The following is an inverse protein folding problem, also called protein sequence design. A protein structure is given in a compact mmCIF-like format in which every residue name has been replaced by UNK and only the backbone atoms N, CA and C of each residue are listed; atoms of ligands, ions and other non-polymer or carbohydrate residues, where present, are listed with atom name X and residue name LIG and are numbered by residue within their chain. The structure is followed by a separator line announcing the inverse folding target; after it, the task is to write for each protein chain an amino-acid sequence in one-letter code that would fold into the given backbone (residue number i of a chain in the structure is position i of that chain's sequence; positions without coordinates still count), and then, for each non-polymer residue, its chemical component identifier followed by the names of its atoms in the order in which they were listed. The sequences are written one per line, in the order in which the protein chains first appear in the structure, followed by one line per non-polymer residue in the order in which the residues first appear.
data_IF_699559574615
#
_entry.id   IF_699559574615
#
_cell.length_a   1.000
_cell.length_b   1.000
_cell.length_c   1.000
_cell.angle_alpha   90.00
_cell.angle_beta   90.00
_cell.angle_gamma   90.00
#
_symmetry.space_group_name_H-M   'P 1'
#
loop_
_entity.id
_entity.type
_entity.pdbx_description
1 polymer ?
#
# COMPACT_ATOMS: atom_id res chain seq x y z
N UNK A 1 -48.76 27.51 -44.73
CA UNK A 1 -48.26 26.70 -43.34
C UNK A 1 -46.75 27.71 -43.05
N UNK A 2 -46.02 27.84 -42.06
CA UNK A 2 -45.52 29.04 -41.81
C UNK A 2 -43.96 28.83 -42.47
N UNK A 3 -43.76 30.15 -43.24
CA UNK A 3 -42.43 30.76 -42.91
C UNK A 3 -42.54 32.19 -42.32
N UNK A 4 -41.52 32.50 -41.07
CA UNK A 4 -39.98 33.38 -40.73
C UNK A 4 -40.29 34.64 -41.44
N UNK A 5 -40.20 35.19 -40.65
CA UNK A 5 -38.77 36.40 -40.27
C UNK A 5 -39.26 37.56 -39.50
N UNK A 6 -38.38 37.92 -38.58
CA UNK A 6 -37.68 38.83 -38.37
C UNK A 6 -37.78 40.42 -38.14
N UNK A 7 -37.28 41.38 -37.21
CA UNK A 7 -37.01 42.00 -35.99
C UNK A 7 -36.85 43.74 -36.92
N UNK A 8 -37.37 44.95 -36.35
CA UNK A 8 -36.47 45.90 -36.36
C UNK A 8 -37.28 47.11 -35.04
N UNK A 9 -37.05 47.57 -34.51
CA UNK A 9 -36.95 48.79 -34.01
C UNK A 9 -36.12 49.32 -32.79
N UNK A 10 -34.89 50.16 -33.70
CA UNK A 10 -33.88 51.25 -32.75
C UNK A 10 -34.73 52.35 -31.90
N UNK A 11 -34.39 52.87 -30.92
CA UNK A 11 -34.39 54.11 -30.65
C UNK A 11 -33.08 54.37 -29.28
N UNK A 12 -32.71 55.77 -29.49
CA UNK A 12 -31.90 56.35 -29.89
C UNK A 12 -31.26 56.79 -28.18
N UNK A 13 -30.05 57.17 -27.83
CA UNK A 13 -29.62 58.28 -27.19
C UNK A 13 -29.79 57.97 -25.74
N UNK A 14 -28.67 58.75 -24.32
CA UNK A 14 -28.05 60.13 -24.52
C UNK A 14 -26.84 60.03 -23.86
N UNK A 15 -25.42 60.27 -24.60
CA UNK A 15 -24.37 60.74 -23.63
C UNK A 15 -24.32 61.53 -22.50
N UNK A 16 -23.99 61.02 -21.25
CA UNK A 16 -23.75 62.16 -20.32
C UNK A 16 -22.16 61.58 -19.65
N UNK A 17 -21.26 62.32 -20.04
CA UNK A 17 -19.86 62.53 -19.69
C UNK A 17 -19.80 62.89 -17.95
N UNK A 18 -19.41 62.13 -17.06
CA UNK A 18 -19.02 62.13 -16.02
C UNK A 18 -17.97 61.75 -15.31
N UNK A 19 -16.90 62.57 -15.49
CA UNK A 19 -14.86 62.25 -15.03
C UNK A 19 -15.45 61.58 -13.67
N UNK A 20 -15.29 60.37 -13.16
CA UNK A 20 -14.92 59.83 -12.22
C UNK A 20 -13.71 59.23 -12.19
N UNK A 21 -12.26 60.26 -10.97
CA UNK A 21 -11.45 58.88 -10.85
C UNK A 21 -10.99 58.04 -10.13
N UNK A 22 -11.24 57.48 -10.94
CA UNK A 22 -10.91 55.10 -10.24
C UNK A 22 -9.51 55.65 -9.66
N UNK A 23 -9.49 55.50 -8.50
CA UNK A 23 -8.21 55.02 -7.89
C UNK A 23 -7.70 53.48 -8.41
N UNK A 24 -6.78 53.15 -9.18
CA UNK A 24 -6.98 52.01 -9.33
C UNK A 24 -5.77 51.62 -8.23
N UNK A 25 -6.38 50.36 -7.48
CA UNK A 25 -5.66 49.35 -6.15
C UNK A 25 -5.00 48.42 -7.21
N UNK A 26 -4.20 47.98 -6.96
CA UNK A 26 -3.05 46.91 -7.90
C UNK A 26 -3.89 45.47 -7.65
N UNK A 27 -4.35 45.05 -8.35
CA UNK A 27 -5.22 43.65 -8.52
C UNK A 27 -4.01 42.65 -8.91
N UNK A 28 -4.10 42.19 -7.29
CA UNK A 28 -3.02 40.84 -7.27
C UNK A 28 -3.15 39.97 -8.24
N UNK A 29 -1.87 39.75 -9.13
CA UNK A 29 -2.19 38.65 -9.73
C UNK A 29 -1.98 37.16 -9.68
N UNK A 30 -3.23 36.31 -9.74
CA UNK A 30 -3.43 34.95 -9.01
C UNK A 30 -2.10 34.43 -9.11
N UNK A 31 -1.13 33.96 -8.29
CA UNK A 31 0.22 32.96 -8.42
C UNK A 31 -0.48 32.00 -9.61
N UNK A 32 0.32 31.52 -10.65
CA UNK A 32 -0.27 30.75 -11.28
C UNK A 32 0.07 29.37 -10.56
N UNK A 33 -1.11 28.76 -10.95
CA UNK A 33 -0.84 26.86 -10.16
C UNK A 33 0.23 25.92 -10.66
N UNK A 34 0.92 25.94 -10.00
CA UNK A 34 1.97 24.96 -10.76
C UNK A 34 1.42 23.89 -11.43
N UNK A 35 2.30 23.89 -12.57
CA UNK A 35 1.57 22.93 -14.38
C UNK A 35 1.47 21.56 -12.95
N UNK A 36 0.63 21.02 -13.73
CA UNK A 36 0.21 19.42 -13.53
C UNK A 36 1.99 18.49 -13.80
N UNK A 37 2.23 17.57 -12.86
CA UNK A 37 3.73 16.91 -13.14
C UNK A 37 3.13 15.62 -14.29
N UNK A 38 3.64 15.72 -15.26
CA UNK A 38 3.73 14.33 -16.55
C UNK A 38 3.88 12.92 -15.53
N UNK A 39 3.42 12.04 -16.00
CA UNK A 39 3.94 11.01 -15.65
C UNK A 39 5.45 10.55 -15.39
N UNK A 40 5.59 10.15 -13.70
CA UNK A 40 7.30 9.86 -13.71
C UNK A 40 8.50 9.36 -14.89
N UNK A 41 9.13 10.44 -15.65
CA UNK A 41 9.76 9.48 -16.53
C UNK A 41 10.55 8.25 -16.61
N UNK A 42 11.46 8.23 -14.66
CA UNK A 42 12.27 7.59 -14.48
C UNK A 42 11.89 6.56 -13.50
N UNK A 43 12.46 4.81 -13.14
CA UNK A 43 11.59 4.39 -12.62
C UNK A 43 12.53 4.54 -11.05
N UNK A 44 12.05 4.29 -9.93
CA UNK A 44 12.26 4.30 -8.72
C UNK A 44 13.82 4.10 -8.91
N UNK A 45 14.53 3.34 -9.22
CA UNK A 45 15.64 2.56 -9.22
C UNK A 45 16.62 3.53 -9.96
N UNK A 46 16.18 4.55 -11.03
CA UNK A 46 17.28 5.17 -12.11
C UNK A 46 16.92 6.99 -11.36
N UNK A 47 15.77 6.98 -10.09
CA UNK A 47 15.41 8.85 -10.04
C UNK A 47 16.15 8.72 -8.42
N UNK A 48 16.79 9.65 -8.64
CA UNK A 48 18.15 9.91 -7.54
C UNK A 48 17.12 11.28 -6.13
N UNK A 49 16.07 10.92 -6.99
CA UNK A 49 14.84 11.19 -5.09
C UNK A 49 14.85 9.97 -4.34
N UNK A 50 14.98 8.63 -4.62
CA UNK A 50 14.75 7.68 -3.97
C UNK A 50 16.44 7.24 -3.19
N UNK A 51 17.62 7.87 -4.11
CA UNK A 51 18.55 7.95 -3.20
C UNK A 51 19.33 8.53 -1.90
N UNK A 52 19.23 8.10 -0.99
CA UNK A 52 19.33 8.57 0.48
C UNK A 52 21.00 9.34 0.92
N UNK A 53 20.70 10.63 1.12
CA UNK A 53 22.03 11.07 1.17
C UNK A 53 22.82 10.20 2.38
N UNK A 54 24.40 10.77 2.39
CA UNK A 54 24.67 10.53 3.38
C UNK A 54 24.95 10.62 4.47
N UNK A 55 25.10 9.35 5.09
CA UNK A 55 25.19 9.43 6.79
C UNK A 55 23.58 9.58 7.35
N UNK A 56 22.95 9.22 6.25
CA UNK A 56 21.30 8.96 6.76
C UNK A 56 20.60 7.34 7.74
N UNK A 57 21.83 6.66 7.72
CA UNK A 57 22.35 5.41 8.77
C UNK A 57 21.70 6.15 9.95
N UNK A 58 22.34 7.32 10.50
CA UNK A 58 22.81 7.81 11.73
C UNK A 58 21.37 8.38 11.86
N UNK A 59 20.55 8.58 10.98
CA UNK A 59 19.59 9.09 11.24
C UNK A 59 17.95 7.97 12.35
N UNK A 60 17.41 9.37 13.09
CA UNK A 60 16.16 8.08 13.53
C UNK A 60 14.85 7.10 12.80
N UNK A 61 14.56 6.51 12.90
CA UNK A 61 13.48 5.55 12.67
C UNK A 61 12.22 7.20 11.80
N UNK A 62 11.74 6.80 10.99
CA UNK A 62 10.95 8.02 10.12
C UNK A 62 11.73 9.33 10.17
N UNK A 63 12.63 9.33 10.11
CA UNK A 63 13.35 10.75 9.46
C UNK A 63 13.35 11.22 8.29
N UNK A 64 12.81 12.56 8.13
CA UNK A 64 12.48 12.71 6.35
C UNK A 64 14.23 12.99 6.02
N UNK A 65 13.98 12.33 4.91
CA UNK A 65 15.38 12.72 4.15
C UNK A 65 15.40 13.42 2.81
N UNK A 66 14.55 13.21 2.65
CA UNK A 66 13.75 14.28 1.19
C UNK A 66 12.19 13.94 1.18
N UNK A 67 12.05 15.36 0.72
CA UNK A 67 10.39 15.62 -0.08
C UNK A 67 10.42 16.51 -1.27
N UNK A 68 9.31 15.78 -2.47
CA UNK A 68 8.89 16.18 -3.24
C UNK A 68 7.38 16.69 -3.23
N UNK A 69 6.80 17.42 -4.14
CA UNK A 69 5.39 17.58 -4.52
C UNK A 69 5.04 16.82 -5.83
N UNK A 70 4.39 15.94 -6.41
CA UNK A 70 3.59 15.29 -7.29
C UNK A 70 1.92 15.23 -7.68
N UNK A 71 1.75 15.18 -8.86
CA UNK A 71 0.57 15.18 -9.33
C UNK A 71 0.37 13.58 -8.81
N UNK A 72 -1.20 13.22 -8.67
CA UNK A 72 -1.58 11.38 -8.75
C UNK A 72 -1.72 11.72 -10.07
N UNK A 73 -1.80 10.34 -10.83
CA UNK A 73 -2.14 9.50 -12.44
C UNK A 73 -2.62 8.30 -12.01
N UNK A 74 -2.91 8.47 -13.29
CA UNK A 74 -3.06 6.64 -13.76
C UNK A 74 -2.97 6.68 -15.16
N UNK A 75 -1.92 5.26 -15.73
CA UNK A 75 -1.76 5.34 -16.98
C UNK A 75 -1.27 6.17 -17.70
N UNK A 76 -0.22 7.20 -17.30
CA UNK A 76 -0.26 8.21 -18.00
C UNK A 76 -1.30 9.29 -18.19
N UNK A 77 -2.77 8.90 -17.32
CA UNK A 77 -3.20 10.11 -17.63
C UNK A 77 -3.02 11.24 -15.90
N UNK A 78 -2.90 12.70 -15.46
CA UNK A 78 -3.25 13.02 -14.35
C UNK A 78 -4.39 13.10 -14.31
N UNK A 79 -4.60 12.92 -12.71
CA UNK A 79 -5.80 13.04 -11.92
C UNK A 79 -5.49 14.81 -11.16
N UNK A 80 -6.82 15.60 -10.98
CA UNK A 80 -6.61 16.79 -10.23
C UNK A 80 -6.53 16.52 -8.95
N UNK A 81 -5.38 15.37 -8.38
CA UNK A 81 -4.97 15.80 -6.84
C UNK A 81 -3.34 15.83 -7.02
N UNK A 82 -2.95 16.52 -5.79
CA UNK A 82 -1.24 16.66 -5.45
C UNK A 82 -1.55 16.13 -4.34
N UNK A 83 0.04 15.70 -4.02
CA UNK A 83 0.51 14.63 -2.69
C UNK A 83 1.98 15.32 -2.27
N UNK A 84 2.25 14.65 -1.11
CA UNK A 84 3.75 14.78 -0.86
C UNK A 84 4.22 13.92 -0.74
N UNK A 85 5.60 13.02 -1.61
CA UNK A 85 6.18 12.36 -1.56
C UNK A 85 7.51 12.39 -0.33
N UNK A 86 7.89 11.38 0.20
CA UNK A 86 8.50 11.61 1.37
C UNK A 86 9.51 10.50 1.75
N UNK A 87 10.89 10.65 1.06
CA UNK A 87 12.18 9.58 1.50
C UNK A 87 12.16 9.77 2.56
N UNK A 88 11.84 8.57 3.58
CA UNK A 88 12.25 8.41 4.95
C UNK A 88 12.98 7.43 5.21
N UNK A 89 13.99 7.79 6.67
CA UNK A 89 14.61 6.28 7.02
C UNK A 89 14.01 5.78 8.07
N UNK A 90 13.82 3.98 7.39
CA UNK A 90 13.35 2.81 7.93
C UNK A 90 14.51 2.20 8.63
N UNK A 91 13.98 0.68 8.85
CA UNK A 91 14.52 -0.45 9.18
C UNK A 91 13.88 -1.59 8.57
N UNK A 92 15.31 -1.95 8.19
CA UNK A 92 14.77 -3.43 6.66
C UNK A 92 14.77 -4.75 7.86
N UNK A 93 14.59 -5.91 7.63
CA UNK A 93 14.48 -7.06 8.07
C UNK A 93 15.31 -7.49 8.73
N UNK A 94 16.93 -7.34 8.86
CA UNK A 94 17.79 -7.70 9.87
C UNK A 94 17.98 -6.62 10.55
N UNK A 95 17.26 -5.52 11.48
CA UNK A 95 17.09 -4.84 12.20
C UNK A 95 18.16 -3.45 11.58
N UNK A 96 18.60 -3.55 10.54
CA UNK A 96 19.68 -1.85 10.05
C UNK A 96 19.04 -0.97 9.24
N UNK A 97 19.60 0.25 9.28
CA UNK A 97 19.37 1.41 8.88
C UNK A 97 19.16 0.81 6.94
N UNK A 98 17.57 1.19 6.84
CA UNK A 98 17.23 1.38 5.43
C UNK A 98 16.56 2.33 4.90
N UNK A 99 16.13 2.81 3.78
CA UNK A 99 15.08 3.90 3.22
C UNK A 99 14.55 3.41 2.47
N UNK A 100 12.70 4.11 2.38
CA UNK A 100 12.00 4.11 1.33
C UNK A 100 10.87 5.42 1.40
N UNK A 101 9.70 5.13 0.41
CA UNK A 101 8.83 6.41 0.16
C UNK A 101 7.58 6.08 0.68
N UNK A 102 7.06 7.13 0.81
CA UNK A 102 5.62 7.30 1.25
C UNK A 102 4.95 8.22 0.17
N UNK A 103 3.77 8.16 -0.39
CA UNK A 103 2.76 9.03 -0.70
C UNK A 103 1.91 9.65 0.39
N UNK A 104 2.52 11.05 0.32
CA UNK A 104 1.14 11.85 1.75
C UNK A 104 0.18 12.32 0.60
N UNK A 105 -1.13 12.23 0.94
CA UNK A 105 -2.08 12.81 0.26
C UNK A 105 -3.23 13.55 1.05
N UNK A 106 -3.30 15.04 1.16
CA UNK A 106 -4.51 15.54 2.39
C UNK A 106 -5.80 16.16 1.51
N UNK A 107 -6.21 15.67 1.90
CA UNK A 107 -7.92 17.05 1.49
C UNK A 107 -7.37 18.22 1.52
N UNK A 108 -7.96 19.40 0.07
CA UNK A 108 -7.24 20.44 0.22
C UNK A 108 -8.01 21.05 1.25
N UNK A 109 -8.63 20.87 2.29
CA UNK A 109 -9.34 21.84 2.90
C UNK A 109 -8.78 21.82 4.23
N UNK A 110 -7.99 20.83 4.21
CA UNK A 110 -6.99 20.68 5.71
C UNK A 110 -5.71 21.65 5.83
N UNK A 111 -5.77 23.13 6.35
CA UNK A 111 -4.65 23.19 6.80
C UNK A 111 -3.73 23.02 7.49
N UNK A 112 -2.03 23.51 7.45
CA UNK A 112 -1.25 22.64 8.26
C UNK A 112 -1.44 22.91 10.24
N UNK A 113 -1.46 22.01 10.50
CA UNK A 113 -2.04 22.36 11.97
C UNK A 113 -3.79 22.03 13.02
N UNK A 114 -4.11 21.54 11.52
CA UNK A 114 -5.54 21.35 11.89
C UNK A 114 -5.84 20.09 12.26
N UNK A 115 -7.14 19.38 13.06
CA UNK A 115 -6.97 18.33 13.45
C UNK A 115 -7.36 17.32 12.63
N UNK A 116 -6.34 16.47 12.25
CA UNK A 116 -6.21 15.23 11.03
C UNK A 116 -6.90 13.95 11.86
N UNK A 117 -7.41 13.55 10.94
CA UNK A 117 -7.45 11.83 10.66
C UNK A 117 -6.86 11.11 9.95
N UNK A 118 -6.00 10.08 10.38
CA UNK A 118 -5.19 9.73 9.21
C UNK A 118 -4.87 8.44 9.15
N UNK A 119 -4.61 8.00 7.34
CA UNK A 119 -4.69 6.14 7.24
C UNK A 119 -3.92 6.46 6.41
N UNK A 120 -3.00 5.08 6.89
CA UNK A 120 -1.99 4.52 6.71
C UNK A 120 -2.61 3.20 5.74
N UNK A 121 -2.91 3.97 4.56
CA UNK A 121 -3.45 2.83 3.37
C UNK A 121 -2.07 1.80 3.01
N UNK A 122 -2.41 0.57 2.91
CA UNK A 122 -1.29 -0.06 2.32
C UNK A 122 -1.53 -0.89 1.36
N UNK A 123 -1.53 -0.64 0.13
CA UNK A 123 -1.45 -1.05 -1.21
C UNK A 123 -1.11 -2.68 -1.53
N UNK A 124 -1.49 -3.38 -2.10
CA UNK A 124 -1.20 -5.20 -2.54
C UNK A 124 -0.71 -5.18 -3.74
N UNK A 125 0.32 -4.10 -4.04
CA UNK A 125 1.21 -3.83 -5.21
C UNK A 125 2.25 -5.36 -5.06
N UNK A 126 2.47 -6.35 -4.19
CA UNK A 126 3.22 -7.25 -4.53
C UNK A 126 4.11 -7.59 -5.06
N UNK A 127 5.30 -6.79 -4.97
CA UNK A 127 6.18 -6.52 -6.36
C UNK A 127 7.85 -7.32 -6.54
N UNK A 128 7.86 -7.52 -7.45
CA UNK A 128 9.72 -8.00 -7.62
C UNK A 128 10.29 -6.84 -8.83
N UNK A 129 9.46 -5.52 -8.64
CA UNK A 129 9.98 -4.65 -9.31
C UNK A 129 9.91 -2.95 -9.04
N UNK A 130 10.69 -2.47 -9.25
CA UNK A 130 10.17 -1.24 -8.45
C UNK A 130 9.47 -0.03 -9.17
N UNK A 131 8.92 -1.06 -10.42
CA UNK A 131 7.61 0.07 -11.30
C UNK A 131 6.65 -0.18 -10.74
N UNK A 132 6.43 -1.29 -9.52
CA UNK A 132 5.20 -1.21 -8.77
C UNK A 132 4.78 -0.92 -7.30
N UNK A 133 6.40 -0.06 -7.44
CA UNK A 133 6.42 0.88 -6.03
C UNK A 133 4.91 2.12 -6.01
N UNK A 134 4.24 1.58 -4.95
CA UNK A 134 3.08 2.49 -5.00
C UNK A 134 3.08 4.44 -4.73
N UNK A 135 4.65 4.62 -4.73
CA UNK A 135 4.88 5.67 -5.38
C UNK A 135 5.62 6.50 -6.50
N UNK A 136 5.59 5.19 -7.16
CA UNK A 136 5.21 5.22 -8.84
C UNK A 136 4.27 4.76 -9.17
N UNK A 137 3.40 4.04 -8.64
CA UNK A 137 2.45 3.68 -9.93
C UNK A 137 1.32 4.56 -9.28
N UNK A 138 1.14 5.57 -8.60
CA UNK A 138 0.31 6.76 -7.95
C UNK A 138 0.14 7.76 -8.90
N UNK A 139 1.97 7.58 -9.34
CA UNK A 139 1.73 9.23 -10.03
C UNK A 139 1.56 8.40 -11.91
N UNK A 140 1.16 7.07 -11.82
CA UNK A 140 0.82 6.93 -13.41
C UNK A 140 1.74 6.62 -14.24
N UNK A 141 2.99 6.02 -13.87
CA UNK A 141 4.27 5.55 -14.17
C UNK A 141 4.10 3.70 -14.64
N UNK A 142 3.05 3.10 -14.19
CA UNK A 142 2.92 1.87 -14.58
C UNK A 142 1.44 1.69 -15.45
N UNK A 143 1.93 1.52 -16.85
CA UNK A 143 0.87 1.06 -17.79
C UNK A 143 0.15 -0.43 -17.20
N UNK A 144 1.01 -1.35 -16.60
CA UNK A 144 -0.62 -2.19 -16.07
C UNK A 144 -1.00 -1.65 -15.00
N UNK A 145 -1.28 -0.83 -14.13
CA UNK A 145 -1.73 -0.86 -12.96
C UNK A 145 -3.31 -0.48 -12.96
N UNK A 146 -3.84 -1.35 -12.17
CA UNK A 146 -5.20 -1.23 -11.92
C UNK A 146 -5.71 0.25 -11.00
N UNK A 147 -6.76 0.92 -11.30
CA UNK A 147 -7.17 2.08 -10.88
C UNK A 147 -7.67 1.80 -9.30
N UNK A 148 -7.79 0.56 -8.61
CA UNK A 148 -8.28 0.39 -7.88
C UNK A 148 -7.77 1.46 -6.20
N UNK A 149 -6.65 1.27 -6.37
CA UNK A 149 -5.84 2.27 -4.77
C UNK A 149 -5.73 3.49 -5.11
N UNK A 150 -6.18 3.94 -6.59
CA UNK A 150 -6.72 5.39 -6.66
C UNK A 150 -7.81 5.44 -6.43
N UNK A 151 -8.87 4.79 -6.34
CA UNK A 151 -10.38 4.89 -6.06
C UNK A 151 -10.69 4.82 -4.93
N UNK A 152 -9.63 3.70 -3.52
CA UNK A 152 -9.76 3.62 -2.49
C UNK A 152 -8.85 5.05 -1.94
N UNK A 153 -8.06 5.51 -2.15
CA UNK A 153 -6.97 6.66 -1.82
C UNK A 153 -8.15 7.60 -1.75
N UNK A 154 -8.43 7.91 -3.56
CA UNK A 154 -9.87 9.18 -3.28
C UNK A 154 -11.03 9.28 -2.35
N UNK A 155 -11.83 7.63 -2.35
CA UNK A 155 -12.44 7.61 -1.35
C UNK A 155 -12.43 7.98 -0.06
N UNK A 156 -10.80 7.67 0.03
CA UNK A 156 -10.64 8.07 1.89
C UNK A 156 -10.25 9.51 2.09
N UNK A 157 -9.62 10.36 0.96
CA UNK A 157 -9.62 11.45 0.76
C UNK A 157 -10.94 12.37 0.86
N UNK A 158 -12.07 12.01 -0.10
CA UNK A 158 -13.13 12.20 0.13
C UNK A 158 -14.15 12.48 1.30
N UNK A 159 -13.92 11.43 1.82
CA UNK A 159 -14.24 10.80 2.97
C UNK A 159 -13.60 12.22 4.22
N UNK A 160 -11.96 12.90 4.17
CA UNK A 160 -11.60 13.98 4.68
C UNK A 160 -10.53 13.37 5.61
N UNK A 161 -10.17 12.20 5.23
CA UNK A 161 -8.82 11.62 5.64
C UNK A 161 -7.79 12.17 4.99
N UNK A 162 -6.33 13.01 5.68
CA UNK A 162 -5.04 12.71 5.08
C UNK A 162 -4.95 10.98 5.02
N UNK A 163 -4.18 10.60 3.69
CA UNK A 163 -3.63 9.32 3.50
C UNK A 163 -2.41 9.23 3.34
N UNK A 164 -1.63 8.29 4.15
CA UNK A 164 -0.16 8.04 3.80
C UNK A 164 -0.24 6.44 3.07
N UNK A 165 0.51 6.27 1.88
CA UNK A 165 1.04 4.97 1.35
C UNK A 165 2.22 4.71 1.14
N UNK A 166 2.73 3.78 2.41
CA UNK A 166 4.38 3.71 2.04
C UNK A 166 4.77 2.32 1.13
N UNK A 167 5.58 2.17 0.25
CA UNK A 167 6.13 1.44 -0.70
C UNK A 167 7.24 0.59 0.55
N UNK A 168 5.90 0.10 1.66
CA UNK A 168 6.56 -1.11 2.26
C UNK A 168 7.45 -2.33 2.26
N UNK A 169 7.37 -2.92 1.29
CA UNK A 169 8.46 -3.95 0.90
C UNK A 169 9.97 -3.38 0.55
N UNK A 170 10.05 -1.69 0.66
CA UNK A 170 11.45 -1.08 1.00
C UNK A 170 11.82 -1.11 -0.70
N UNK A 171 13.41 -0.55 -0.54
CA UNK A 171 14.35 -0.63 -1.53
C UNK A 171 14.15 -2.35 -2.17
N UNK A 172 14.01 -2.83 -1.38
CA UNK A 172 14.45 -4.65 -1.97
C UNK A 172 13.42 -5.59 -2.42
N UNK A 173 12.26 -4.68 -2.74
CA UNK A 173 10.58 -5.30 -3.09
C UNK A 173 10.42 -6.13 -2.22
N UNK A 174 10.78 -6.39 -0.93
CA UNK A 174 10.45 -7.68 0.02
C UNK A 174 9.05 -7.48 0.28
N UNK A 175 8.50 -8.21 -0.67
CA UNK A 175 6.89 -8.80 -0.13
C UNK A 175 6.73 -9.70 0.47
N UNK A 176 5.99 -9.53 1.55
CA UNK A 176 5.75 -10.36 2.51
C UNK A 176 6.79 -10.85 3.89
N UNK A 177 7.66 -9.84 3.96
CA UNK A 177 8.84 -10.16 4.99
C UNK A 177 8.29 -8.80 6.03
N UNK A 178 7.88 -9.94 7.24
CA UNK A 178 6.88 -9.28 8.04
C UNK A 178 7.56 -7.92 9.23
N UNK A 179 8.99 -8.18 9.37
CA UNK A 179 9.77 -6.71 10.10
C UNK A 179 9.56 -5.72 9.14
N UNK A 180 10.12 -5.90 8.04
CA UNK A 180 10.29 -4.97 7.12
C UNK A 180 9.32 -4.10 6.68
N UNK A 181 8.05 -4.78 6.17
CA UNK A 181 6.83 -4.27 6.16
C UNK A 181 6.16 -3.20 7.16
N UNK A 182 6.00 -3.49 8.73
CA UNK A 182 5.61 -2.99 9.63
C UNK A 182 6.69 -2.28 10.02
N UNK A 183 8.04 -1.89 10.08
CA UNK A 183 8.93 -1.03 10.36
C UNK A 183 8.61 0.47 9.21
N UNK A 184 8.32 -0.32 7.98
CA UNK A 184 8.45 0.86 6.68
C UNK A 184 7.20 1.57 7.13
N UNK A 185 5.53 0.78 7.14
CA UNK A 185 4.35 1.57 7.52
C UNK A 185 4.35 2.52 8.62
N UNK A 186 4.80 1.91 10.08
CA UNK A 186 5.10 2.51 11.16
C UNK A 186 6.12 4.00 11.23
N UNK A 187 7.09 4.16 10.41
CA UNK A 187 8.05 4.83 10.13
C UNK A 187 8.02 5.87 8.76
N UNK A 188 7.25 5.39 8.18
CA UNK A 188 6.24 6.41 6.97
C UNK A 188 5.46 7.34 8.10
N UNK A 189 4.38 6.77 8.81
CA UNK A 189 3.49 7.52 9.62
C UNK A 189 4.14 8.65 10.41
N UNK A 190 5.44 8.43 11.21
CA UNK A 190 6.41 9.27 11.52
C UNK A 190 6.80 9.99 10.87
N UNK A 191 7.14 9.84 9.47
CA UNK A 191 7.53 11.04 8.31
C UNK A 191 6.70 11.67 7.95
N UNK A 192 5.43 11.42 7.86
CA UNK A 192 4.45 12.27 7.27
C UNK A 192 3.81 13.01 8.23
N UNK A 193 3.37 12.72 9.54
CA UNK A 193 2.94 13.58 10.79
C UNK A 193 4.28 14.64 11.27
N UNK A 194 5.37 14.12 10.67
CA UNK A 194 6.52 15.45 10.88
C UNK A 194 6.26 16.71 9.77
N UNK A 195 6.07 15.28 8.88
CA UNK A 195 5.92 16.54 7.04
C UNK A 195 4.69 17.39 7.61
N UNK A 196 3.32 17.18 7.73
CA UNK A 196 2.08 17.58 7.86
C UNK A 196 2.48 18.66 9.32
N UNK A 197 3.19 18.72 10.06
CA UNK A 197 3.21 19.22 11.53
C UNK A 197 2.09 18.86 12.24
N UNK A 198 2.03 17.37 12.22
CA UNK A 198 0.19 16.99 13.05
C UNK A 198 0.51 16.64 14.18
N UNK A 199 -0.06 16.93 15.25
CA UNK A 199 0.25 16.61 16.43
C UNK A 199 0.61 15.54 16.77
N UNK A 200 1.04 14.67 17.70
CA UNK A 200 1.15 13.41 17.73
C UNK A 200 0.21 12.67 18.30
N UNK A 201 -1.01 13.53 18.70
CA UNK A 201 -2.12 12.47 19.12
C UNK A 201 -3.52 12.53 18.09
N UNK A 202 -2.64 12.98 16.76
CA UNK A 202 -3.36 12.50 15.68
C UNK A 202 -4.01 11.42 15.29
N UNK A 203 -5.42 10.68 15.29
CA UNK A 203 -5.29 9.77 15.28
C UNK A 203 -5.35 9.16 13.55
N UNK A 204 -4.66 7.86 13.84
CA UNK A 204 -4.43 6.78 12.71
C UNK A 204 -4.59 5.02 12.35
N UNK A 205 -5.27 5.09 11.56
CA UNK A 205 -6.11 3.85 11.22
C UNK A 205 -4.94 2.77 10.30
N UNK A 206 -5.15 2.19 10.29
CA UNK A 206 -4.02 1.19 9.46
C UNK A 206 -5.04 0.34 8.37
N UNK A 207 -5.16 0.20 7.32
CA UNK A 207 -6.27 -0.32 6.30
C UNK A 207 -5.35 -1.03 5.13
N UNK A 208 -5.53 -2.13 4.70
CA UNK A 208 -4.84 -2.99 3.78
C UNK A 208 -5.55 -4.55 3.39
N UNK A 209 -5.75 -4.83 2.39
CA UNK A 209 -6.41 -6.46 2.04
C UNK A 209 -5.25 -6.87 0.79
N UNK A 210 -5.06 -8.61 1.73
CA UNK A 210 -4.51 -9.27 0.63
C UNK A 210 -2.78 -9.12 1.19
N UNK A 211 -1.97 -8.90 0.19
CA UNK A 211 -0.39 -7.83 0.65
C UNK A 211 -0.40 -6.93 1.12
N UNK A 212 -1.25 -5.87 1.15
CA UNK A 212 -1.41 -5.04 1.84
C UNK A 212 -1.65 -5.09 3.17
N UNK A 213 -2.36 -6.55 3.61
CA UNK A 213 -2.88 -7.21 4.96
C UNK A 213 -1.37 -7.07 6.01
N UNK A 214 -0.06 -7.61 5.13
CA UNK A 214 0.92 -7.51 5.84
C UNK A 214 1.62 -6.44 7.04
N UNK A 215 1.98 -5.39 6.14
CA UNK A 215 2.16 -4.18 6.62
C UNK A 215 1.38 -3.55 7.93
N UNK A 216 -0.12 -3.84 7.59
CA UNK A 216 -1.27 -3.70 8.58
C UNK A 216 -1.33 -4.78 9.72
N UNK A 217 -1.22 -5.94 9.62
CA UNK A 217 -1.07 -6.78 10.51
C UNK A 217 -0.13 -6.72 11.53
N UNK A 218 1.20 -6.67 10.54
CA UNK A 218 3.03 -6.34 11.64
C UNK A 218 3.01 -5.50 11.79
N UNK A 219 2.43 -3.94 11.29
CA UNK A 219 2.48 -3.02 11.86
C UNK A 219 1.97 -2.74 13.07
N UNK A 220 0.67 -3.25 13.48
CA UNK A 220 -0.37 -3.30 14.77
C UNK A 220 0.63 -3.91 15.61
N UNK A 221 1.10 -5.52 15.00
CA UNK A 221 1.79 -6.45 16.05
C UNK A 221 3.05 -5.73 16.97
N UNK A 222 4.09 -4.65 16.13
CA UNK A 222 5.08 -3.84 16.12
C UNK A 222 4.56 -2.48 17.03
N UNK A 223 3.66 -1.96 16.53
CA UNK A 223 3.67 -0.51 17.19
C UNK A 223 3.58 -0.55 18.45
N UNK A 224 2.94 -1.18 19.35
CA UNK A 224 3.12 -1.02 21.05
C UNK A 224 4.77 -1.43 21.22
N UNK A 225 5.49 -1.67 20.74
CA UNK A 225 7.17 -1.47 21.13
C UNK A 225 8.39 -0.67 20.55
N UNK A 226 7.75 -0.92 19.24
CA UNK A 226 8.50 -0.23 18.06
C UNK A 226 8.20 1.43 17.98
N UNK A 227 6.72 1.28 18.07
CA UNK A 227 6.48 3.17 17.41
C UNK A 227 5.19 3.37 18.89
N UNK A 228 5.74 2.94 20.05
CA UNK A 228 4.53 3.65 20.72
C UNK A 228 4.06 5.08 21.60
N UNK A 229 4.50 6.00 20.34
CA UNK A 229 4.19 7.40 20.48
C UNK A 229 3.01 7.84 19.12
N UNK A 230 2.94 6.43 18.49
CA UNK A 230 1.71 6.77 17.16
C UNK A 230 0.20 6.76 17.66
N UNK A 231 -0.74 7.31 17.78
CA UNK A 231 -2.09 7.26 18.11
C UNK A 231 -2.53 6.52 17.21
N UNK A 232 -2.53 5.18 16.81
CA UNK A 232 -2.68 4.38 16.44
C UNK A 232 -4.66 3.76 17.25
N UNK A 233 -5.56 3.60 16.22
CA UNK A 233 -6.74 3.56 17.04
C UNK A 233 -7.35 2.52 16.79
N UNK A 234 -6.92 1.74 15.70
CA UNK A 234 -7.82 0.41 14.98
C UNK A 234 -6.70 0.37 13.85
N UNK A 235 -7.03 -1.09 13.48
CA UNK A 235 -6.30 -1.77 12.05
C UNK A 235 -7.40 -2.74 11.81
N UNK A 236 -7.65 -2.68 10.55
CA UNK A 236 -8.38 -3.57 9.66
C UNK A 236 -7.53 -4.28 8.54
N UNK A 237 -7.34 -5.75 8.16
CA UNK A 237 -6.56 -6.24 7.35
C UNK A 237 -7.85 -7.35 7.35
N UNK A 238 -7.91 -7.43 5.68
CA UNK A 238 -8.17 -8.44 4.88
C UNK A 238 -7.51 -9.51 3.69
N UNK A 239 -7.99 -11.26 3.92
CA UNK A 239 -6.67 -11.51 2.91
C UNK A 239 -5.82 -11.85 3.56
N UNK A 240 -5.97 -12.18 4.48
CA UNK A 240 -4.30 -11.81 5.41
C UNK A 240 -3.47 -13.82 4.77
N UNK A 241 -2.12 -13.78 4.75
CA UNK A 241 -1.59 -14.62 4.91
C UNK A 241 -0.29 -14.74 5.90
N UNK A 242 -1.61 -15.69 6.95
CA UNK A 242 -1.29 -15.69 8.42
C UNK A 242 0.17 -16.56 8.31
N UNK A 243 0.15 -17.35 7.70
CA UNK A 243 1.11 -18.64 7.71
C UNK A 243 1.67 -19.05 6.02
N UNK A 244 2.75 -18.14 5.62
CA UNK A 244 3.05 -18.52 4.29
C UNK A 244 3.65 -20.30 4.09
N UNK A 245 3.75 -20.89 4.83
CA UNK A 245 4.08 -21.82 4.43
C UNK A 245 2.79 -23.28 4.32
N UNK A 246 1.87 -22.33 5.50
CA UNK A 246 0.41 -22.95 5.04
C UNK A 246 -0.17 -22.60 3.48
N UNK A 247 -0.17 -21.15 3.37
CA UNK A 247 -0.64 -21.04 2.43
C UNK A 247 0.08 -21.45 0.74
N UNK A 248 1.38 -21.96 0.53
CA UNK A 248 2.05 -22.73 -0.40
C UNK A 248 1.73 -23.84 -0.09
N UNK A 249 1.12 -24.55 0.66
CA UNK A 249 0.58 -25.55 0.56
C UNK A 249 -0.96 -26.17 -0.12
N UNK A 250 -1.56 -24.34 0.11
CA UNK A 250 -3.03 -24.40 -0.45
C UNK A 250 -3.00 -23.75 -1.94
N UNK A 251 -2.12 -23.10 -2.72
CA UNK A 251 -1.77 -22.89 -3.35
C UNK A 251 -1.16 -23.66 -4.52
N UNK A 252 -0.59 -24.23 -4.43
CA UNK A 252 0.50 -25.31 -4.80
C UNK A 252 -0.27 -26.41 -5.32
N UNK A 253 -0.06 -25.94 -7.19
CA UNK A 253 -1.11 -26.67 -8.13
C UNK A 253 -2.14 -26.47 -8.70
N UNK A 254 -2.77 -25.33 -7.97
CA UNK A 254 -3.74 -24.85 -8.12
C UNK A 254 -4.12 -24.08 -9.68
N UNK A 255 -5.24 -23.90 -10.37
CA UNK A 255 -5.64 -23.62 -11.27
C UNK A 255 -4.77 -22.07 -12.12
N UNK A 256 -5.04 -21.24 -10.24
CA UNK A 256 -4.96 -19.81 -10.60
C UNK A 256 -3.97 -19.57 -9.09
N UNK A 257 -3.77 -18.54 -9.39
CA UNK A 257 -2.37 -17.83 -7.97
C UNK A 257 -0.95 -18.39 -7.97
N UNK A 258 -0.78 -19.65 -8.58
CA UNK A 258 1.01 -20.24 -9.09
C UNK A 258 1.41 -19.75 -8.96
N UNK A 259 1.52 -18.46 -9.87
CA UNK A 259 2.99 -17.33 -9.97
C UNK A 259 2.88 -16.97 -8.61
N UNK A 260 2.82 -17.04 -7.84
CA UNK A 260 2.98 -16.02 -6.17
C UNK A 260 4.01 -17.56 -6.22
N UNK A 261 3.96 -18.64 -5.79
CA UNK A 261 5.48 -19.68 -5.65
C UNK A 261 6.41 -19.09 -6.08
N UNK A 262 6.58 -18.96 -7.41
CA UNK A 262 8.34 -18.48 -7.71
C UNK A 262 8.20 -16.93 -7.62
N UNK A 263 7.47 -16.08 -7.16
CA UNK A 263 7.57 -14.79 -6.99
C UNK A 263 8.00 -14.82 -5.42
N UNK A 264 7.69 -15.95 -4.41
CA UNK A 264 7.99 -15.98 -2.71
C UNK A 264 9.31 -16.54 -2.89
N UNK A 265 9.84 -17.43 -3.56
CA UNK A 265 10.22 -17.90 -4.22
C UNK A 265 12.08 -17.28 -4.01
N UNK A 266 11.79 -16.50 -4.77
CA UNK A 266 12.76 -15.00 -5.05
C UNK A 266 12.70 -14.35 -4.05
N UNK A 267 12.25 -13.77 -3.37
CA UNK A 267 12.26 -12.43 -2.09
C UNK A 267 12.58 -13.48 -1.40
N UNK A 268 12.50 -14.61 -0.63
CA UNK A 268 12.59 -15.13 0.40
C UNK A 268 14.30 -15.75 0.17
N UNK A 269 14.32 -16.11 -0.79
CA UNK A 269 15.92 -16.25 -1.15
C UNK A 269 17.21 -15.11 -1.11
N UNK A 270 16.45 -14.20 -1.42
CA UNK A 270 17.10 -12.68 -1.75
C UNK A 270 16.93 -12.16 0.06
N UNK A 271 16.00 -12.17 0.85
CA UNK A 271 16.02 -11.49 2.05
C UNK A 271 16.82 -12.10 2.69
N UNK A 272 16.84 -13.77 2.54
CA UNK A 272 17.20 -14.64 3.99
C UNK A 272 18.72 -15.11 3.54
N UNK A 273 19.38 -14.65 2.38
CA UNK A 273 20.78 -15.56 1.81
C UNK A 273 20.44 -16.65 1.57
N UNK A 274 19.49 -17.18 1.26
CA UNK A 274 19.52 -18.69 0.82
C UNK A 274 19.67 -19.26 -0.91
N UNK A 275 20.58 -20.21 -0.72
CA UNK A 275 21.13 -20.94 -1.91
C UNK A 275 20.38 -21.18 -2.87
N UNK A 276 19.32 -20.90 -3.03
CA UNK A 276 17.96 -21.49 -3.50
C UNK A 276 18.81 -22.20 -5.15
N UNK A 277 19.64 -21.36 -5.95
CA UNK A 277 19.60 -21.75 -7.29
C UNK A 277 20.70 -23.19 -7.33
N UNK A 278 21.12 -23.47 -6.27
CA UNK A 278 21.81 -25.14 -6.03
C UNK A 278 20.54 -25.79 -5.81
N UNK A 279 19.53 -25.64 -5.71
CA UNK A 279 18.30 -26.47 -5.67
C UNK A 279 16.77 -26.29 -7.07
N UNK A 280 17.69 -25.25 -7.81
CA UNK A 280 16.33 -25.00 -8.94
C UNK A 280 16.54 -25.94 -9.66
N UNK A 281 15.20 -26.43 -10.61
CA UNK A 281 15.18 -26.78 -12.43
C UNK A 281 15.93 -25.90 -13.06
N UNK A 282 16.21 -26.61 -14.09
CA UNK A 282 16.41 -25.70 -15.23
C UNK A 282 15.19 -25.01 -15.31
N UNK A 283 13.63 -25.60 -15.27
CA UNK A 283 12.25 -24.76 -15.00
C UNK A 283 12.75 -23.96 -14.44
N UNK A 284 12.30 -24.09 -12.85
CA UNK A 284 12.90 -23.06 -11.92
C UNK A 284 13.74 -21.89 -11.96
N UNK A 285 14.89 -21.76 -12.44
CA UNK A 285 15.92 -20.93 -12.93
C UNK A 285 14.60 -20.18 -13.84
N UNK A 286 14.59 -20.73 -14.91
CA UNK A 286 13.88 -19.47 -16.02
C UNK A 286 12.17 -18.90 -15.33
N UNK A 287 11.63 -19.33 -14.69
CA UNK A 287 10.66 -18.80 -14.07
C UNK A 287 11.07 -17.50 -12.71
N UNK A 288 11.94 -18.17 -12.50
CA UNK A 288 12.49 -17.00 -11.36
C UNK A 288 12.90 -16.20 -11.97
N UNK A 289 13.49 -16.26 -12.75
CA UNK A 289 13.88 -14.80 -13.93
C UNK A 289 13.47 -14.05 -14.69
N UNK A 290 11.96 -14.38 -14.93
CA UNK A 290 10.87 -14.10 -15.82
C UNK A 290 10.06 -13.93 -14.46
N UNK A 291 9.69 -13.78 -13.86
CA UNK A 291 9.15 -13.14 -12.35
C UNK A 291 10.05 -11.80 -11.63
N UNK A 292 11.25 -12.18 -11.95
CA UNK A 292 12.26 -11.15 -11.73
C UNK A 292 11.47 -9.65 -12.18
N UNK A 293 11.32 -9.04 -11.25
CA UNK A 293 10.63 -7.68 -11.60
C UNK A 293 9.39 -7.33 -12.64
N UNK A 294 8.54 -8.44 -12.45
CA UNK A 294 7.12 -8.44 -12.39
C UNK A 294 6.67 -7.88 -11.46
N UNK A 295 5.43 -6.94 -11.48
CA UNK A 295 4.27 -6.56 -10.92
C UNK A 295 3.50 -7.79 -10.33
N UNK A 296 2.31 -7.99 -9.46
CA UNK A 296 1.32 -8.51 -9.03
C UNK A 296 0.41 -9.14 -10.34
N UNK A 297 0.28 -8.07 -10.87
CA UNK A 297 -0.64 -8.56 -12.49
C UNK A 297 -0.33 -9.54 -13.59
N UNK A 298 1.51 -9.50 -13.44
CA UNK A 298 2.00 -9.98 -14.66
C UNK A 298 2.20 -11.62 -14.02
N UNK A 299 2.61 -11.56 -12.57
CA UNK A 299 2.31 -13.45 -12.45
C UNK A 299 1.80 -14.00 -11.85
N UNK A 300 0.49 -13.08 -11.10
CA UNK A 300 -0.45 -14.08 -9.81
C UNK A 300 -1.38 -15.10 -10.40
N UNK A 301 -1.84 -15.18 -12.06
CA UNK A 301 -2.65 -16.00 -12.49
C UNK A 301 -1.96 -17.04 -13.69
N UNK A 302 -0.13 -16.30 -13.99
CA UNK A 302 0.46 -17.22 -15.03
C UNK A 302 0.90 -18.17 -14.22
N UNK A 303 1.50 -19.70 -15.09
CA UNK A 303 1.69 -20.75 -14.71
C UNK A 303 0.52 -21.97 -14.06
N UNK A 304 -0.12 -21.80 -14.97
CA UNK A 304 -1.40 -22.71 -14.09
C UNK A 304 -1.53 -24.14 -13.71
N UNK A 305 -1.04 -24.53 -12.61
CA UNK A 305 -0.73 -25.99 -12.05
C UNK A 305 0.37 -25.91 -12.02
N UNK A 306 0.90 -24.79 -11.81
CA UNK A 306 2.51 -24.79 -11.70
C UNK A 306 2.56 -25.74 -9.92
N UNK A 307 3.67 -26.37 -9.49
CA UNK A 307 3.62 -26.58 -8.23
C UNK A 307 5.48 -26.57 -7.94
N UNK A 308 5.64 -26.12 -6.70
CA UNK A 308 6.32 -26.09 -6.01
C UNK A 308 8.11 -26.79 -6.75
N UNK A 309 7.89 -28.01 -6.46
CA UNK A 309 8.28 -29.11 -6.86
C UNK A 309 8.86 -28.81 -8.22
N UNK A 310 8.08 -28.56 -9.57
CA UNK A 310 8.04 -28.69 -10.63
C UNK A 310 9.20 -27.60 -10.84
N UNK A 311 9.98 -26.72 -9.85
CA UNK A 311 10.72 -25.69 -9.68
C UNK A 311 12.21 -25.92 -9.39
N UNK A 312 12.10 -27.08 -9.12
CA UNK A 312 13.39 -28.01 -8.31
C UNK A 312 13.91 -29.22 -8.72
N UNK A 313 14.95 -29.33 -8.52
CA UNK A 313 15.49 -30.57 -9.06
C UNK A 313 14.91 -32.06 -8.42
N UNK A 314 15.19 -32.74 -9.42
CA UNK A 314 14.47 -33.89 -8.87
C UNK A 314 14.60 -34.52 -7.51
N UNK A 315 15.78 -34.30 -7.06
CA UNK A 315 15.87 -35.00 -5.90
C UNK A 315 15.56 -34.33 -4.47
N UNK A 316 14.65 -32.82 -4.65
CA UNK A 316 14.20 -31.89 -3.34
C UNK A 316 12.94 -31.86 -3.73
N UNK A 317 12.35 -32.59 -2.52
CA UNK A 317 11.05 -32.78 -2.18
C UNK A 317 9.92 -31.38 -2.64
N UNK A 318 10.36 -30.58 -2.03
CA UNK A 318 9.60 -29.43 -2.02
C UNK A 318 9.91 -28.08 -1.50
N UNK A 319 9.56 -26.88 -2.13
CA UNK A 319 10.66 -25.60 -1.35
C UNK A 319 10.91 -25.87 0.17
N UNK A 320 10.24 -26.00 0.81
CA UNK A 320 9.98 -25.97 2.36
C UNK A 320 11.64 -27.06 2.99
N UNK A 321 12.18 -28.24 1.65
CA UNK A 321 12.83 -29.06 2.11
C UNK A 321 14.70 -28.41 1.86
N UNK A 322 14.32 -27.05 0.89
CA UNK A 322 15.43 -26.25 0.87
C UNK A 322 16.13 -25.98 2.23
N UNK A 323 17.22 -26.08 2.28
CA UNK A 323 17.87 -25.40 3.95
C UNK A 323 18.04 -23.61 3.63
N UNK A 324 17.04 -23.85 4.99
CA UNK A 324 17.22 -22.28 5.76
C UNK A 324 15.66 -21.91 5.40
N UNK A 325 14.80 -22.36 4.08
CA UNK A 325 13.46 -22.07 4.24
C UNK A 325 12.49 -22.08 5.37
N UNK A 326 12.49 -23.34 6.07
CA UNK A 326 11.34 -23.45 6.84
C UNK A 326 11.72 -22.04 7.78
N UNK A 327 12.89 -21.63 8.30
CA UNK A 327 13.48 -21.10 9.30
C UNK A 327 12.96 -19.89 8.73
N UNK A 328 13.32 -19.14 7.55
CA UNK A 328 12.71 -17.58 7.45
C UNK A 328 11.53 -17.51 6.87
N UNK A 329 10.74 -18.77 6.42
CA UNK A 329 9.00 -18.61 6.69
C UNK A 329 8.24 -18.48 7.76
N UNK A 330 9.46 -19.05 9.34
CA UNK A 330 8.89 -18.79 10.29
C UNK A 330 9.01 -17.52 10.83
N UNK A 331 9.74 -16.59 10.99
CA UNK A 331 9.81 -15.36 11.22
C UNK A 331 9.06 -14.61 10.78
N UNK A 332 8.04 -14.88 9.50
CA UNK A 332 7.31 -14.04 9.06
C UNK A 332 5.64 -14.82 8.82
N UNK A 333 5.47 -15.02 9.86
CA UNK A 333 3.79 -16.01 10.74
C UNK A 333 3.53 -14.88 11.39
N UNK A 334 2.28 -14.52 10.75
CA UNK A 334 1.65 -13.66 11.86
C UNK A 334 0.83 -13.53 12.96
N UNK A 335 0.70 -12.48 13.65
CA UNK A 335 0.64 -13.08 15.28
C UNK A 335 1.80 -13.14 16.35
N UNK A 336 2.85 -13.67 16.01
CA UNK A 336 4.34 -13.79 16.25
C UNK A 336 5.23 -12.69 17.12
N UNK A 337 5.02 -11.53 16.52
CA UNK A 337 6.12 -10.59 16.37
C UNK A 337 5.41 -9.33 17.49
N UNK A 338 3.90 -9.62 17.80
CA UNK A 338 4.07 -9.01 18.99
C UNK A 338 2.26 -8.96 19.19
N UNK A 339 1.90 -8.09 20.01
CA UNK A 339 0.36 -8.07 20.47
C UNK A 339 0.05 -6.98 20.57
N UNK A 340 -1.42 -6.80 19.45
CA UNK A 340 -1.58 -5.07 18.74
C UNK A 340 -2.41 -4.45 20.12
N UNK A 341 -2.60 -3.26 20.61
CA UNK A 341 -3.14 -2.84 21.46
C UNK A 341 -4.32 -2.14 20.98
N UNK A 342 -4.41 -2.42 19.46
CA UNK A 342 -5.95 -1.44 19.46
C UNK A 342 -6.75 -2.60 18.92
N UNK A 343 -8.55 -2.47 18.62
CA UNK A 343 -9.20 -3.04 18.30
C UNK A 343 -8.71 -3.28 16.83
N UNK A 344 -8.70 -4.83 16.16
CA UNK A 344 -8.28 -5.33 14.71
C UNK A 344 -9.72 -5.92 14.34
N UNK A 345 -10.02 -5.54 12.76
CA UNK A 345 -11.09 -6.24 12.24
C UNK A 345 -10.26 -7.06 10.76
N UNK A 346 -10.28 -8.24 10.98
CA UNK A 346 -9.79 -9.25 9.99
C UNK A 346 -10.72 -10.05 9.55
N UNK A 347 -10.69 -10.58 8.03
CA UNK A 347 -11.44 -10.63 6.93
C UNK A 347 -10.90 -11.52 6.15
N UNK A 348 -11.82 -12.35 5.57
CA UNK A 348 -11.22 -13.57 4.38
C UNK A 348 -12.29 -13.85 4.03
N UNK A 349 -12.36 -14.39 2.20
CA UNK A 349 -12.93 -15.22 1.62
C UNK A 349 -13.13 -16.75 1.95
N UNK A 350 -14.09 -17.49 1.10
CA UNK A 350 -14.05 -18.42 1.57
C UNK A 350 -15.07 -19.28 0.40
N UNK A 351 -14.02 -19.67 -0.32
CA UNK A 351 -15.06 -20.08 -1.66
C UNK A 351 -14.94 -21.38 -2.12
N UNK A 352 -14.32 -22.12 -1.78
CA UNK A 352 -13.87 -23.46 -2.13
C UNK A 352 -14.25 -24.08 -0.37
N UNK A 353 -14.28 -24.14 0.64
CA UNK A 353 -14.70 -24.44 1.69
C UNK A 353 -13.45 -24.71 2.39
N UNK A 354 -12.17 -24.29 2.39
CA UNK A 354 -10.69 -23.90 2.74
C UNK A 354 -10.24 -22.17 2.76
N UNK A 355 -10.69 -22.00 2.13
CA UNK A 355 -10.07 -20.78 1.80
C UNK A 355 -10.62 -19.50 0.25
N UNK A 356 -10.02 -18.41 0.16
CA UNK A 356 -10.52 -17.60 -1.05
C UNK A 356 -10.08 -18.08 -1.86
N UNK A 357 -8.86 -18.92 -1.99
CA UNK A 357 -8.29 -19.18 -3.26
C UNK A 357 -6.69 -18.97 -2.94
N UNK A 358 -6.17 -18.22 -2.07
CA UNK A 358 -4.91 -17.96 -1.92
C UNK A 358 -4.86 -18.02 -0.30
N UNK A 359 -5.58 -17.74 0.90
CA UNK A 359 -5.55 -17.25 2.25
C UNK A 359 -6.63 -18.62 2.50
N UNK A 360 -6.28 -19.02 3.54
CA UNK A 360 -6.43 -19.97 4.48
C UNK A 360 -7.88 -19.54 5.39
N UNK A 361 -8.83 -20.07 5.25
CA UNK A 361 -9.85 -19.17 6.23
C UNK A 361 -9.78 -19.07 7.70
N UNK A 362 -9.20 -20.67 7.86
CA UNK A 362 -9.12 -21.18 9.21
C UNK A 362 -7.98 -20.74 9.95
N UNK A 363 -7.17 -20.42 9.40
CA UNK A 363 -5.29 -19.68 9.98
C UNK A 363 -5.73 -18.44 10.25
N UNK A 364 -6.50 -17.52 9.33
CA UNK A 364 -7.27 -16.05 9.71
C UNK A 364 -7.87 -15.66 10.91
N UNK A 365 -9.21 -17.02 11.12
CA UNK A 365 -9.39 -17.40 12.49
C UNK A 365 -8.98 -17.37 13.65
N UNK A 366 -7.96 -18.36 13.20
CA UNK A 366 -7.23 -18.97 14.38
C UNK A 366 -6.22 -17.59 14.44
N UNK A 367 -5.81 -16.80 13.99
CA UNK A 367 -5.18 -15.24 14.54
C UNK A 367 -6.43 -14.78 14.68
N UNK A 368 -7.37 -14.60 14.75
CA UNK A 368 -8.71 -13.83 15.46
C UNK A 368 -8.51 -14.33 16.89
N UNK A 369 -8.26 -15.35 16.89
CA UNK A 369 -8.58 -16.20 18.18
C UNK A 369 -7.90 -15.95 19.20
N UNK A 370 -6.44 -15.95 18.50
CA UNK A 370 -5.08 -15.75 19.22
C UNK A 370 -5.01 -14.29 19.52
N UNK A 371 -5.34 -13.27 18.96
CA UNK A 371 -5.34 -11.78 19.27
C UNK A 371 -6.82 -11.71 20.52
N UNK A 372 -7.66 -12.28 20.23
CA UNK A 372 -8.77 -12.19 21.61
C UNK A 372 -8.25 -12.91 22.60
N UNK A 373 -7.60 -13.63 22.70
CA UNK A 373 -7.28 -14.82 24.04
C UNK A 373 -5.94 -13.75 24.69
N UNK A 374 -4.86 -13.39 24.04
CA UNK A 374 -4.35 -11.83 24.34
C UNK A 374 -4.99 -10.48 24.73
N UNK A 375 -6.59 -10.36 25.07
CA UNK A 375 -7.20 -9.42 25.15
C UNK A 375 -7.18 -8.48 24.02
N UNK A 376 -7.08 -8.84 22.84
CA UNK A 376 -7.15 -7.36 22.02
C UNK A 376 -8.71 -7.58 21.54
N UNK A 377 -9.51 -6.45 21.18
CA UNK A 377 -10.51 -6.27 20.95
C UNK A 377 -10.81 -6.41 19.46
N UNK A 378 -11.11 -8.27 18.95
CA UNK A 378 -10.36 -8.69 17.64
C UNK A 378 -12.19 -9.20 17.03
N UNK A 379 -12.48 -8.43 15.69
CA UNK A 379 -13.43 -9.17 14.68
C UNK A 379 -13.08 -9.89 13.67
N UNK A 380 -13.88 -10.99 13.50
CA UNK A 380 -13.07 -11.91 12.32
C UNK A 380 -14.81 -12.09 11.55
N UNK A 381 -14.65 -11.47 10.07
CA UNK A 381 -15.58 -11.74 8.86
C UNK A 381 -14.96 -12.73 8.29
N UNK A 382 -15.68 -14.14 8.14
CA UNK A 382 -15.72 -15.22 6.76
C UNK A 382 -16.45 -14.72 5.71
N UNK A 383 -16.13 -14.41 4.74
CA UNK A 383 -17.18 -14.23 3.39
C UNK A 383 -16.96 -15.60 2.64
N UNK A 384 -18.11 -16.18 2.81
CA UNK A 384 -18.63 -17.70 2.43
C UNK A 384 -19.31 -17.56 1.20
N UNK A 385 -18.84 -18.38 0.26
CA UNK A 385 -18.89 -18.04 -1.30
C UNK A 385 -17.76 -17.16 -1.95
N UNK A 386 -17.05 -16.16 -1.78
CA UNK A 386 -16.11 -15.46 -1.77
C UNK A 386 -15.42 -15.90 -2.26
N UNK A 387 -14.35 -15.60 -3.46
CA UNK A 387 -13.33 -15.56 -3.89
C UNK A 387 -12.20 -14.45 -3.33
N UNK A 388 -10.97 -14.93 -3.74
CA UNK A 388 -9.86 -13.29 -2.79
C UNK A 388 -10.33 -12.19 -3.48
N UNK A 389 -10.56 -12.39 -4.36
CA UNK A 389 -10.95 -10.69 -5.37
C UNK A 389 -12.54 -11.12 -4.89
N UNK A 390 -13.47 -11.49 -4.95
CA UNK A 390 -14.77 -11.20 -4.45
C UNK A 390 -14.80 -10.26 -3.32
N UNK A 391 -14.28 -11.17 -2.44
CA UNK A 391 -14.24 -11.34 -1.01
C UNK A 391 -13.32 -9.30 -0.57
N UNK A 392 -13.11 -8.91 -1.41
CA UNK A 392 -12.27 -7.98 -0.75
C UNK A 392 -13.53 -6.40 -0.46
N UNK A 393 -14.72 -6.51 -1.74
CA UNK A 393 -15.70 -5.27 -1.83
C UNK A 393 -16.30 -5.53 -0.10
N UNK A 394 -17.21 -6.47 -0.36
CA UNK A 394 -18.15 -6.47 1.28
C UNK A 394 -16.89 -6.62 2.17
N UNK A 395 -15.57 -6.90 2.20
CA UNK A 395 -14.43 -6.41 3.54
C UNK A 395 -14.30 -5.31 3.56
N UNK A 396 -14.21 -4.05 2.43
CA UNK A 396 -13.77 -2.85 2.30
C UNK A 396 -14.70 -1.96 2.72
N UNK A 397 -16.25 -2.29 2.75
CA UNK A 397 -17.37 -1.74 3.15
C UNK A 397 -17.37 -2.00 4.95
N UNK A 398 -17.38 -3.30 4.86
CA UNK A 398 -17.19 -3.51 6.28
C UNK A 398 -15.99 -2.51 7.39
N UNK A 399 -14.43 -2.67 6.35
CA UNK A 399 -13.75 -2.41 6.81
C UNK A 399 -13.59 -0.68 7.00
N UNK A 400 -14.40 -0.10 5.93
CA UNK A 400 -14.12 1.63 6.45
C UNK A 400 -15.56 1.91 6.89
N UNK A 401 -16.33 1.28 7.56
CA UNK A 401 -17.34 1.57 8.66
C UNK A 401 -16.32 1.34 9.94
N UNK A 402 -15.73 0.55 10.38
CA UNK A 402 -14.93 -0.11 11.27
C UNK A 402 -14.04 1.55 11.96
N UNK A 403 -12.91 1.43 10.67
CA UNK A 403 -12.13 2.75 10.94
C UNK A 403 -12.75 3.63 11.08
N UNK A 404 -13.74 4.45 10.62
CA UNK A 404 -14.58 5.52 10.61
C UNK A 404 -14.56 5.59 12.12
N UNK A 405 -15.64 4.44 12.84
CA UNK A 405 -16.17 4.48 14.13
C UNK A 405 -14.57 4.78 15.21
N UNK A 406 -13.48 4.22 14.68
CA UNK A 406 -12.50 4.53 16.04
C UNK A 406 -11.70 5.91 15.46
N UNK A 407 -11.81 6.55 14.16
CA UNK A 407 -10.98 7.50 14.11
C UNK A 407 -11.79 8.66 14.92
N UNK A 408 -13.35 8.08 14.91
CA UNK A 408 -14.41 8.95 15.09
C UNK A 408 -14.23 9.01 17.04
N UNK A 409 -13.20 8.23 17.83
CA UNK A 409 -13.42 7.47 18.97
C UNK A 409 -14.45 7.19 19.85
N UNK A 410 -15.33 6.09 18.46
CA UNK A 410 -16.74 5.23 19.06
C UNK A 410 -15.86 3.69 18.56
#
# INVERSE_FOLDING_TARGET
MRQISRPLTTLIAVIGVAASLCVLTPTASPTPLPAPVAAPALLPTQDPFYEPPRDYEKRAPGAILRTRQVGLGWRGTDVPITATQILYRSTNNSGHPTSTVTTVISPPVVGPGAPRRMVSYHSFYDALGAQCDPSYTLRGGNMSERPIDLALITGLMAAGYTVAVPDYEGRGLRWTIARESGYAALDGLRAALRQLRAPARTPIALYGYSGGSVPTGFGAELAPTYSPELNIVGAAAGGIPVDPAHNLGYVNGKPEWTGVIPALMAVYAETYDIDLASYLSPKGERILRQVAGECIEQFADEYPGLTDHQLLKPSVGGVLDVPGVRQAISENVMGTLGTPRVPMMLGVGNSDGIGDGVMIAADVAGLAESYRSRGVPTTFTEYRGQTHTAAFIPWSVEALTFLNGRLAGR
#
